data_IF_279343979075
#
_entry.id   IF_279343979075
#
_cell.length_a   1.000
_cell.length_b   1.000
_cell.length_c   1.000
_cell.angle_alpha   90.00
_cell.angle_beta   90.00
_cell.angle_gamma   90.00
#
_symmetry.space_group_name_H-M   'P 1'
#
loop_
_entity.id
_entity.type
_entity.pdbx_description
1 polymer ?
2 non-polymer ?
3 water ?
#
# COMPACT_ATOMS: atom_id res chain seq x y z
N UNK A 4 25.52 15.15 19.32
CA UNK A 4 24.43 15.66 18.41
C UNK A 4 23.11 14.90 18.60
N UNK A 5 22.10 15.57 19.16
CA UNK A 5 20.82 14.89 19.50
C UNK A 5 20.15 14.29 18.29
N UNK A 6 20.17 15.02 17.18
CA UNK A 6 19.64 14.55 15.88
C UNK A 6 20.04 13.12 15.55
N UNK A 7 21.30 12.77 15.82
CA UNK A 7 21.81 11.42 15.49
C UNK A 7 21.28 10.28 16.36
N UNK A 8 20.59 10.61 17.45
CA UNK A 8 20.02 9.62 18.34
C UNK A 8 18.50 9.61 18.16
N UNK A 9 17.99 8.49 17.66
CA UNK A 9 16.60 8.31 17.29
C UNK A 9 15.94 7.54 18.40
N UNK A 10 14.89 8.11 19.00
CA UNK A 10 14.04 7.43 19.96
C UNK A 10 13.20 6.41 19.18
N UNK A 11 13.23 5.15 19.62
CA UNK A 11 12.46 4.09 19.00
C UNK A 11 10.96 4.26 19.34
N UNK A 12 10.12 4.25 18.32
CA UNK A 12 8.67 4.42 18.54
C UNK A 12 7.99 3.23 19.18
N UNK A 13 8.72 2.12 19.36
CA UNK A 13 8.20 0.91 19.98
C UNK A 13 8.69 0.80 21.41
N UNK A 14 10.00 0.71 21.60
CA UNK A 14 10.59 0.53 22.95
C UNK A 14 10.91 1.83 23.67
N UNK A 15 10.94 2.95 22.94
CA UNK A 15 11.25 4.24 23.55
C UNK A 15 12.73 4.49 23.79
N UNK A 16 13.60 3.55 23.38
CA UNK A 16 15.04 3.69 23.61
C UNK A 16 15.73 4.20 22.39
N UNK A 17 16.78 4.97 22.61
CA UNK A 17 17.55 5.58 21.53
C UNK A 17 18.46 4.59 20.80
N UNK A 18 18.57 4.81 19.50
CA UNK A 18 19.43 4.04 18.64
C UNK A 18 19.98 4.97 17.59
N UNK A 19 21.05 4.54 16.94
CA UNK A 19 21.69 5.33 15.91
C UNK A 19 21.40 4.81 14.52
N UNK A 20 21.37 3.49 14.34
CA UNK A 20 21.11 2.88 13.02
C UNK A 20 20.13 1.75 13.16
N UNK A 21 19.25 1.60 12.18
CA UNK A 21 18.45 0.39 12.07
C UNK A 21 18.00 0.18 10.65
N UNK A 22 17.68 -1.07 10.35
CA UNK A 22 17.07 -1.43 9.08
C UNK A 22 15.90 -0.50 8.70
N UNK A 23 14.92 -0.42 9.60
CA UNK A 23 13.68 0.34 9.36
C UNK A 23 13.94 1.85 9.17
N UNK A 24 14.85 2.40 9.95
CA UNK A 24 15.23 3.81 9.82
C UNK A 24 16.06 4.08 8.57
N UNK A 25 17.04 3.21 8.32
CA UNK A 25 17.87 3.33 7.13
C UNK A 25 17.03 3.27 5.88
N UNK A 26 16.18 2.25 5.76
CA UNK A 26 15.45 2.02 4.52
C UNK A 26 14.17 2.86 4.37
N UNK A 27 13.46 3.11 5.47
CA UNK A 27 12.11 3.69 5.42
C UNK A 27 11.90 5.00 6.19
N UNK A 28 12.96 5.47 6.88
CA UNK A 28 12.85 6.56 7.84
C UNK A 28 11.81 6.28 8.90
N UNK A 29 11.63 5.01 9.23
CA UNK A 29 10.73 4.63 10.29
C UNK A 29 11.62 4.49 11.51
N UNK A 30 11.32 5.22 12.59
CA UNK A 30 12.18 5.26 13.74
C UNK A 30 11.95 4.10 14.70
N UNK A 31 12.29 2.91 14.22
CA UNK A 31 12.12 1.69 14.99
C UNK A 31 13.42 0.87 14.96
N UNK A 32 13.90 0.47 16.13
CA UNK A 32 15.20 -0.15 16.24
C UNK A 32 15.13 -1.61 15.78
N UNK A 33 16.30 -2.19 15.54
CA UNK A 33 16.40 -3.58 15.08
C UNK A 33 15.85 -4.61 16.05
N UNK A 34 15.88 -4.30 17.35
CA UNK A 34 15.26 -5.15 18.40
C UNK A 34 13.75 -5.25 18.29
N UNK A 35 13.12 -4.13 17.91
CA UNK A 35 11.67 -4.05 17.85
C UNK A 35 11.10 -4.38 16.48
N UNK A 36 11.95 -4.48 15.46
CA UNK A 36 11.51 -4.86 14.12
C UNK A 36 10.80 -6.23 14.13
N UNK A 37 9.62 -6.29 13.53
CA UNK A 37 8.77 -7.49 13.45
C UNK A 37 8.51 -7.68 11.96
N UNK A 38 9.41 -8.38 11.29
CA UNK A 38 9.35 -8.56 9.84
C UNK A 38 8.15 -9.33 9.34
N UNK A 39 7.57 -10.19 10.18
CA UNK A 39 6.46 -11.09 9.79
C UNK A 39 5.09 -10.47 9.92
N UNK A 40 4.94 -9.52 10.84
CA UNK A 40 3.66 -8.87 11.05
C UNK A 40 3.77 -7.35 10.91
N UNK A 41 4.09 -6.63 11.99
CA UNK A 41 3.98 -5.16 12.00
C UNK A 41 4.83 -4.47 10.92
N UNK A 42 6.04 -4.97 10.72
CA UNK A 42 6.97 -4.40 9.75
C UNK A 42 7.14 -5.21 8.49
N UNK A 43 6.09 -5.95 8.12
CA UNK A 43 6.11 -6.71 6.87
C UNK A 43 6.00 -5.78 5.67
N UNK A 44 6.60 -6.23 4.58
CA UNK A 44 6.71 -5.49 3.36
C UNK A 44 5.65 -5.99 2.43
N UNK A 45 5.17 -5.12 1.54
CA UNK A 45 4.27 -5.57 0.45
C UNK A 45 4.67 -4.91 -0.84
N UNK A 46 4.27 -5.52 -1.95
CA UNK A 46 4.62 -5.01 -3.24
C UNK A 46 3.83 -3.74 -3.49
N UNK A 47 4.40 -2.87 -4.30
CA UNK A 47 3.70 -1.70 -4.79
C UNK A 47 2.36 -2.08 -5.40
N UNK A 48 2.30 -3.13 -6.23
CA UNK A 48 1.04 -3.41 -6.96
C UNK A 48 -0.03 -3.84 -5.99
N UNK A 49 0.36 -4.67 -5.04
CA UNK A 49 -0.49 -5.12 -3.97
C UNK A 49 -0.98 -3.98 -3.07
N UNK A 50 -0.07 -3.10 -2.69
CA UNK A 50 -0.43 -1.93 -1.88
C UNK A 50 -1.46 -1.07 -2.61
N UNK A 51 -1.19 -0.83 -3.89
CA UNK A 51 -2.05 0.03 -4.71
C UNK A 51 -3.42 -0.59 -4.90
N UNK A 52 -3.47 -1.88 -5.20
CA UNK A 52 -4.76 -2.52 -5.45
C UNK A 52 -5.57 -2.69 -4.20
N UNK A 53 -4.93 -3.14 -3.12
CA UNK A 53 -5.64 -3.44 -1.89
C UNK A 53 -6.17 -2.19 -1.17
N UNK A 54 -5.40 -1.10 -1.21
CA UNK A 54 -5.73 0.10 -0.43
C UNK A 54 -6.09 1.30 -1.32
N UNK A 55 -6.29 1.02 -2.61
CA UNK A 55 -6.68 2.00 -3.62
C UNK A 55 -5.87 3.30 -3.70
N UNK A 56 -4.56 3.16 -3.83
CA UNK A 56 -3.60 4.27 -3.77
C UNK A 56 -3.06 4.54 -5.14
N UNK A 57 -3.04 5.83 -5.50
CA UNK A 57 -2.38 6.28 -6.69
C UNK A 57 -0.89 6.49 -6.38
N UNK A 58 -0.07 6.49 -7.42
CA UNK A 58 1.35 6.80 -7.27
C UNK A 58 1.59 8.13 -6.54
N UNK A 59 0.83 9.17 -6.87
CA UNK A 59 0.98 10.45 -6.18
C UNK A 59 0.63 10.40 -4.68
N UNK A 60 -0.23 9.46 -4.27
CA UNK A 60 -0.52 9.24 -2.85
C UNK A 60 0.71 8.76 -2.12
N UNK A 61 1.53 7.99 -2.80
CA UNK A 61 2.75 7.44 -2.21
C UNK A 61 3.91 8.45 -2.22
N UNK A 62 4.00 9.20 -3.33
CA UNK A 62 5.20 9.95 -3.70
C UNK A 62 5.08 11.44 -3.41
N UNK A 63 3.88 12.01 -3.47
CA UNK A 63 3.70 13.44 -3.26
C UNK A 63 3.07 13.84 -1.93
N UNK A 64 2.21 13.03 -1.34
CA UNK A 64 1.71 13.33 0.03
C UNK A 64 2.83 13.19 1.05
N UNK A 65 2.82 14.05 2.07
CA UNK A 65 3.90 14.14 3.06
C UNK A 65 3.71 13.20 4.24
N UNK A 66 4.71 12.45 4.70
CA UNK A 66 6.00 12.22 4.04
C UNK A 66 5.89 11.26 2.83
N UNK A 67 6.74 11.45 1.79
CA UNK A 67 6.74 10.48 0.70
C UNK A 67 7.19 9.13 1.25
N UNK A 68 6.51 8.07 0.85
CA UNK A 68 6.82 6.75 1.35
C UNK A 68 8.02 6.23 0.60
N UNK A 69 8.93 5.64 1.36
CA UNK A 69 10.13 5.02 0.83
C UNK A 69 9.87 3.53 0.58
N UNK A 70 10.71 2.96 -0.27
CA UNK A 70 10.59 1.59 -0.69
C UNK A 70 11.99 1.01 -0.89
N UNK A 71 12.09 -0.30 -0.79
CA UNK A 71 13.30 -1.02 -1.21
C UNK A 71 12.99 -1.76 -2.51
N UNK A 72 14.01 -1.90 -3.35
CA UNK A 72 13.85 -2.55 -4.66
C UNK A 72 14.36 -3.99 -4.58
N UNK A 73 13.53 -4.94 -4.97
CA UNK A 73 13.90 -6.34 -4.99
C UNK A 73 14.09 -6.73 -6.43
N UNK A 74 14.93 -7.73 -6.69
CA UNK A 74 15.26 -8.15 -8.07
C UNK A 74 15.07 -9.65 -8.27
N UNK A 83 11.55 -6.60 -11.12
CA UNK A 83 12.21 -5.60 -10.28
C UNK A 83 11.18 -4.80 -9.46
N UNK A 84 10.70 -5.38 -8.35
CA UNK A 84 9.55 -4.83 -7.60
C UNK A 84 9.94 -3.92 -6.43
N UNK A 85 9.13 -2.86 -6.25
CA UNK A 85 9.24 -1.95 -5.12
C UNK A 85 8.43 -2.52 -3.96
N UNK A 86 9.06 -2.62 -2.79
CA UNK A 86 8.45 -3.11 -1.58
C UNK A 86 8.30 -1.96 -0.58
N UNK A 87 7.10 -1.81 -0.05
CA UNK A 87 6.75 -0.78 0.93
C UNK A 87 6.43 -1.46 2.24
N UNK A 88 6.60 -0.75 3.36
CA UNK A 88 6.06 -1.20 4.66
C UNK A 88 4.55 -1.18 4.61
N UNK A 89 3.92 -2.32 4.88
CA UNK A 89 2.47 -2.41 4.87
C UNK A 89 1.86 -1.37 5.82
N UNK A 90 2.45 -1.27 6.99
CA UNK A 90 2.04 -0.33 8.02
C UNK A 90 1.86 1.09 7.49
N UNK A 91 2.83 1.53 6.70
CA UNK A 91 2.84 2.87 6.12
C UNK A 91 1.82 3.04 5.01
N UNK A 92 1.66 1.99 4.22
CA UNK A 92 0.66 1.92 3.18
C UNK A 92 -0.72 2.09 3.78
N UNK A 93 -0.98 1.38 4.87
CA UNK A 93 -2.29 1.38 5.51
C UNK A 93 -2.57 2.78 6.08
N UNK A 94 -1.60 3.34 6.79
CA UNK A 94 -1.70 4.71 7.33
C UNK A 94 -1.98 5.72 6.21
N UNK A 95 -1.22 5.63 5.12
CA UNK A 95 -1.43 6.54 3.97
C UNK A 95 -2.82 6.39 3.36
N UNK A 96 -3.32 5.15 3.33
CA UNK A 96 -4.63 4.88 2.77
C UNK A 96 -5.73 5.53 3.62
N UNK A 97 -5.62 5.41 4.93
CA UNK A 97 -6.56 6.06 5.84
C UNK A 97 -6.55 7.58 5.71
N UNK A 98 -5.36 8.16 5.52
CA UNK A 98 -5.20 9.58 5.28
C UNK A 98 -5.92 10.03 4.01
N UNK A 99 -5.64 9.35 2.90
CA UNK A 99 -6.21 9.65 1.61
C UNK A 99 -7.73 9.44 1.56
N UNK A 100 -8.21 8.33 2.12
CA UNK A 100 -9.63 8.04 2.07
C UNK A 100 -10.43 8.64 3.25
N UNK A 101 -9.74 9.08 4.31
CA UNK A 101 -10.37 9.74 5.46
C UNK A 101 -10.73 8.77 6.57
N UNK A 102 -11.28 7.62 6.18
CA UNK A 102 -11.68 6.61 7.13
C UNK A 102 -11.67 5.21 6.54
N UNK A 103 -11.61 4.22 7.42
CA UNK A 103 -11.69 2.83 7.02
C UNK A 103 -13.02 2.60 6.27
N UNK A 104 -14.08 3.20 6.81
CA UNK A 104 -15.41 3.08 6.23
C UNK A 104 -15.47 3.62 4.80
N UNK A 105 -14.85 4.78 4.57
CA UNK A 105 -14.87 5.36 3.23
C UNK A 105 -14.03 4.52 2.28
N UNK A 106 -12.97 3.90 2.79
CA UNK A 106 -12.15 3.02 1.94
C UNK A 106 -12.96 1.79 1.56
N UNK A 107 -13.64 1.19 2.55
CA UNK A 107 -14.47 0.01 2.29
C UNK A 107 -15.62 0.30 1.33
N UNK A 108 -16.25 1.47 1.46
CA UNK A 108 -17.27 1.88 0.49
C UNK A 108 -16.68 2.02 -0.92
N UNK A 109 -15.48 2.57 -1.04
CA UNK A 109 -14.83 2.68 -2.35
C UNK A 109 -14.47 1.34 -2.97
N UNK A 110 -13.94 0.42 -2.16
CA UNK A 110 -13.58 -0.89 -2.66
C UNK A 110 -14.82 -1.65 -3.15
N UNK A 111 -15.94 -1.46 -2.47
CA UNK A 111 -17.21 -2.08 -2.85
C UNK A 111 -17.77 -1.46 -4.14
N UNK A 112 -17.66 -0.13 -4.28
CA UNK A 112 -18.06 0.55 -5.51
C UNK A 112 -17.21 0.07 -6.69
N UNK A 113 -15.89 -0.05 -6.47
CA UNK A 113 -14.98 -0.52 -7.50
C UNK A 113 -15.30 -1.97 -7.93
N UNK A 114 -15.52 -2.85 -6.97
CA UNK A 114 -15.77 -4.26 -7.30
C UNK A 114 -17.07 -4.42 -8.08
N UNK A 115 -18.11 -3.70 -7.66
CA UNK A 115 -19.41 -3.73 -8.34
C UNK A 115 -19.35 -3.15 -9.75
N UNK A 116 -18.61 -2.05 -9.92
CA UNK A 116 -18.40 -1.48 -11.25
C UNK A 116 -17.62 -2.42 -12.16
N UNK A 117 -16.60 -3.06 -11.61
CA UNK A 117 -15.76 -3.96 -12.39
C UNK A 117 -16.54 -5.20 -12.82
N UNK A 118 -17.35 -5.74 -11.92
CA UNK A 118 -18.19 -6.91 -12.27
C UNK A 118 -19.22 -6.55 -13.33
N UNK A 119 -19.90 -5.43 -13.13
CA UNK A 119 -20.91 -4.96 -14.09
C UNK A 119 -20.30 -4.79 -15.48
N UNK A 120 -19.12 -4.19 -15.56
CA UNK A 120 -18.43 -3.97 -16.84
C UNK A 120 -17.93 -5.24 -17.52
N UNK A 121 -17.39 -6.16 -16.73
CA UNK A 121 -16.97 -7.43 -17.26
C UNK A 121 -18.18 -8.22 -17.80
N UNK A 122 -19.29 -8.21 -17.05
CA UNK A 122 -20.52 -8.89 -17.47
C UNK A 122 -21.04 -8.30 -18.77
N UNK A 123 -21.12 -6.98 -18.84
CA UNK A 123 -21.63 -6.31 -20.05
C UNK A 123 -20.78 -6.60 -21.27
N UNK A 124 -19.48 -6.49 -21.11
CA UNK A 124 -18.55 -6.77 -22.19
C UNK A 124 -18.61 -8.23 -22.66
N UNK A 125 -18.63 -9.16 -21.71
CA UNK A 125 -18.74 -10.57 -22.05
C UNK A 125 -20.04 -10.89 -22.82
N UNK A 126 -21.14 -10.37 -22.32
CA UNK A 126 -22.45 -10.59 -22.94
C UNK A 126 -22.57 -10.00 -24.35
N UNK A 127 -21.95 -8.84 -24.57
CA UNK A 127 -21.88 -8.26 -25.92
C UNK A 127 -21.09 -9.14 -26.88
N UNK A 128 -19.99 -9.71 -26.41
CA UNK A 128 -19.23 -10.65 -27.23
C UNK A 128 -19.98 -11.95 -27.48
N UNK A 129 -20.79 -12.41 -26.53
CA UNK A 129 -21.62 -13.59 -26.78
C UNK A 129 -22.69 -13.26 -27.84
N UNK A 130 -23.35 -12.12 -27.70
CA UNK A 130 -24.33 -11.64 -28.71
C UNK A 130 -23.68 -11.57 -30.10
N UNK A 131 -22.53 -10.89 -30.18
CA UNK A 131 -21.77 -10.74 -31.43
C UNK A 131 -21.43 -12.09 -32.04
N UNK A 132 -21.07 -13.04 -31.18
CA UNK A 132 -20.84 -14.41 -31.59
C UNK A 132 -22.08 -15.09 -32.18
N UNK A 133 -23.18 -15.11 -31.41
CA UNK A 133 -24.46 -15.71 -31.86
C UNK A 133 -24.97 -15.05 -33.13
N UNK A 134 -24.84 -13.73 -33.20
CA UNK A 134 -25.24 -12.96 -34.39
C UNK A 134 -24.42 -13.34 -35.63
N UNK A 135 -23.10 -13.48 -35.47
CA UNK A 135 -22.21 -13.87 -36.58
C UNK A 135 -22.41 -15.34 -37.02
N UNK A 136 -22.54 -16.25 -36.05
CA UNK A 136 -22.79 -17.68 -36.31
C UNK A 136 -24.19 -17.95 -36.95
N UNK A 137 -25.21 -17.19 -36.53
CA UNK A 137 -26.64 -17.45 -36.89
C UNK A 137 -26.91 -17.61 -38.39
X LIG B 1 13.04 -0.48 19.96
#
# INVERSE_FOLDING_TARGET
>A
GSHMEFDYVICEECGKEFMDSYLMNHFDLPTCDNCRDADDKHKLITKTEAKQEYLLKDCDLEKREPPLKFIVKKNPHHSQWGDMKLYLKLQIVKRSLEVWGSQEALEEAKEVRQENREKMKQKKFDKKVKELRRAVRSSVWKRET
>B hetero
1 ZN ZN
#
